data_IF_702645921319
#
_entry.id   IF_702645921319
#
_cell.length_a   1.000
_cell.length_b   1.000
_cell.length_c   1.000
_cell.angle_alpha   90.00
_cell.angle_beta   90.00
_cell.angle_gamma   90.00
#
_symmetry.space_group_name_H-M   'P 1'
#
loop_
_entity.id
_entity.type
_entity.pdbx_description
1 polymer ?
#
# COMPACT_ATOMS: atom_id res chain seq x y z
N UNK A 1 0.37 -35.87 17.34
CA UNK A 1 0.87 -35.53 15.96
C UNK A 1 2.17 -34.36 15.75
N UNK A 2 2.68 -34.66 15.30
CA UNK A 2 3.61 -33.69 15.01
C UNK A 2 3.13 -32.32 14.29
N UNK A 3 3.37 -31.37 15.04
CA UNK A 3 3.44 -29.61 14.35
C UNK A 3 3.93 -29.48 13.03
N UNK A 4 3.14 -29.07 11.95
CA UNK A 4 3.32 -29.06 11.11
C UNK A 4 4.38 -27.88 10.61
N UNK A 5 5.21 -28.08 9.59
CA UNK A 5 7.04 -27.04 9.71
C UNK A 5 6.59 -25.99 9.35
N UNK A 6 7.02 -24.53 9.21
CA UNK A 6 6.73 -23.23 9.17
C UNK A 6 6.91 -23.25 7.41
N UNK A 7 7.47 -23.89 6.74
CA UNK A 7 7.00 -24.07 5.24
C UNK A 7 5.25 -24.50 5.05
N UNK A 8 4.93 -25.15 5.36
CA UNK A 8 3.81 -25.98 5.62
C UNK A 8 2.78 -25.18 6.12
N UNK A 9 2.79 -24.43 7.10
CA UNK A 9 2.06 -23.56 7.36
C UNK A 9 2.16 -22.50 6.90
N UNK A 10 3.38 -21.61 6.14
CA UNK A 10 3.31 -20.89 4.92
C UNK A 10 2.76 -20.95 3.50
N UNK A 11 2.93 -22.11 3.35
CA UNK A 11 2.08 -22.33 2.19
C UNK A 11 0.30 -22.64 2.34
N UNK A 12 0.18 -23.28 3.43
CA UNK A 12 -1.49 -23.51 4.38
C UNK A 12 -2.17 -21.62 3.95
N UNK A 13 -1.07 -21.02 4.82
CA UNK A 13 -1.50 -19.27 4.98
C UNK A 13 -1.80 -18.85 3.28
N UNK A 14 -1.20 -18.67 2.16
CA UNK A 14 -0.96 -18.50 1.17
C UNK A 14 -2.12 -19.01 0.44
N UNK A 15 -2.60 -20.54 0.76
CA UNK A 15 -3.28 -21.26 -0.01
C UNK A 15 -5.06 -20.81 0.38
N UNK A 16 -5.06 -20.65 1.90
CA UNK A 16 -5.65 -19.30 2.04
C UNK A 16 -6.84 -18.01 1.47
N UNK A 17 -5.07 -17.04 1.04
CA UNK A 17 -5.22 -16.13 0.12
C UNK A 17 -5.60 -16.12 -0.97
N UNK A 18 -4.80 -17.24 -1.82
CA UNK A 18 -5.42 -17.36 -2.86
C UNK A 18 -6.98 -17.74 -3.08
N UNK A 19 -7.44 -19.15 -2.24
CA UNK A 19 -9.49 -18.91 -2.33
C UNK A 19 -9.61 -17.49 -1.44
N UNK A 20 -9.25 -16.23 -1.02
CA UNK A 20 -9.48 -15.22 -0.95
C UNK A 20 -10.20 -15.32 0.89
N UNK A 21 -9.78 -16.26 1.59
CA UNK A 21 -10.10 -16.42 2.99
C UNK A 21 -9.13 -15.56 3.41
N UNK A 22 -9.40 -14.35 3.09
CA UNK A 22 -7.98 -13.55 4.26
C UNK A 22 -8.27 -13.59 5.83
N UNK A 23 -9.16 -14.10 6.34
CA UNK A 23 -9.35 -13.87 7.54
C UNK A 23 -8.96 -14.85 8.30
N UNK A 24 -8.75 -16.05 7.40
CA UNK A 24 -8.15 -17.57 7.85
C UNK A 24 -6.95 -17.20 7.48
N UNK A 25 -6.38 -16.44 6.40
CA UNK A 25 -5.33 -16.03 6.00
C UNK A 25 -4.08 -15.18 7.33
N UNK A 26 -5.10 -13.97 7.09
CA UNK A 26 -4.74 -13.26 8.36
C UNK A 26 -4.15 -13.72 9.59
N UNK A 27 -5.40 -14.85 10.39
CA UNK A 27 -5.22 -15.66 11.49
C UNK A 27 -3.74 -16.70 11.53
N UNK A 28 -3.34 -17.02 10.12
CA UNK A 28 -2.53 -18.13 10.23
C UNK A 28 -1.16 -17.01 10.10
N UNK A 29 -0.83 -15.82 9.43
CA UNK A 29 0.02 -14.89 9.00
C UNK A 29 0.33 -14.22 10.76
N UNK A 30 -0.92 -14.37 11.04
CA UNK A 30 -0.71 -13.32 12.59
C UNK A 30 0.34 -14.88 13.46
N UNK A 31 -0.15 -15.35 13.76
CA UNK A 31 0.96 -16.61 14.36
C UNK A 31 2.34 -17.22 13.84
N UNK A 32 2.35 -17.07 12.27
CA UNK A 32 3.56 -17.17 11.68
C UNK A 32 4.74 -15.65 11.71
N UNK A 33 4.39 -14.32 12.22
CA UNK A 33 4.79 -13.84 12.72
C UNK A 33 5.40 -13.74 14.20
N UNK A 34 4.40 -14.18 14.97
CA UNK A 34 5.14 -14.74 16.68
C UNK A 34 5.83 -16.09 16.28
N UNK A 35 6.21 -16.54 15.55
CA UNK A 35 7.16 -18.29 15.25
C UNK A 35 8.42 -17.31 14.44
N UNK A 36 7.76 -16.77 13.54
CA UNK A 36 9.14 -16.46 12.83
C UNK A 36 9.12 -14.32 12.88
N UNK A 37 9.70 -14.10 13.99
CA UNK A 37 9.50 -12.57 13.79
C UNK A 37 10.69 -12.03 13.06
N UNK A 38 11.85 -12.61 12.62
CA UNK A 38 12.62 -12.01 11.68
C UNK A 38 12.42 -12.10 10.21
N UNK A 39 11.39 -13.03 9.47
CA UNK A 39 10.79 -13.42 8.51
C UNK A 39 9.89 -12.16 7.59
N UNK A 40 10.35 -11.65 6.72
CA UNK A 40 9.93 -10.11 6.09
C UNK A 40 8.88 -10.19 5.60
N UNK A 41 8.50 -11.61 4.88
CA UNK A 41 7.19 -11.63 3.66
C UNK A 41 6.42 -12.01 4.97
N UNK A 42 6.50 -12.98 5.90
CA UNK A 42 5.27 -13.40 6.89
C UNK A 42 4.90 -12.34 7.25
N UNK A 43 5.55 -11.10 7.80
CA UNK A 43 5.35 -9.70 8.11
C UNK A 43 4.55 -8.99 7.29
N UNK A 44 4.96 -9.26 5.79
CA UNK A 44 4.05 -8.27 4.74
C UNK A 44 2.96 -9.31 4.70
N UNK A 45 2.45 -10.41 4.14
CA UNK A 45 1.26 -10.93 4.14
C UNK A 45 0.51 -10.80 5.57
N UNK A 46 1.40 -10.80 6.66
CA UNK A 46 0.53 -10.76 7.51
C UNK A 46 -0.53 -9.10 7.35
N UNK A 47 0.03 -8.23 6.77
CA UNK A 47 -0.08 -6.72 6.76
C UNK A 47 -1.52 -6.80 5.15
N UNK A 48 -1.04 -7.57 4.28
CA UNK A 48 -1.62 -7.71 3.04
C UNK A 48 -3.01 -8.59 3.73
N UNK A 49 -3.29 -9.72 4.33
CA UNK A 49 -4.40 -10.12 4.60
C UNK A 49 -5.52 -8.87 5.76
N UNK A 50 -4.40 -8.59 6.64
CA UNK A 50 -5.14 -7.97 7.23
C UNK A 50 -6.08 -6.43 6.88
N UNK A 51 -5.82 -6.44 5.78
CA UNK A 51 -5.99 -5.35 4.99
C UNK A 51 -6.95 -5.58 4.53
N UNK A 52 -7.53 -6.51 3.65
CA UNK A 52 -8.18 -7.46 2.77
C UNK A 52 -9.33 -8.34 3.53
N UNK A 53 -8.94 -8.30 4.94
CA UNK A 53 -10.19 -8.79 5.82
C UNK A 53 -10.52 -7.70 6.54
N UNK A 54 -10.29 -6.70 6.31
CA UNK A 54 -10.91 -5.75 7.16
C UNK A 54 -11.89 -4.84 6.78
N UNK A 55 -11.12 -4.83 4.84
CA UNK A 55 -12.13 -3.69 3.80
C UNK A 55 -13.42 -4.93 3.66
N UNK A 56 -13.05 -5.78 3.21
CA UNK A 56 -13.94 -6.65 2.51
C UNK A 56 -14.74 -7.70 2.78
N UNK A 57 -14.47 -7.70 4.41
CA UNK A 57 -15.34 -8.74 5.45
C UNK A 57 -15.39 -8.78 6.61
N UNK A 58 -15.29 -7.48 7.08
CA UNK A 58 -15.77 -7.00 8.16
C UNK A 58 -14.66 -7.55 9.77
N UNK A 59 -13.89 -8.39 8.99
CA UNK A 59 -12.58 -8.45 10.51
C UNK A 59 -12.36 -7.03 10.86
N UNK A 60 -12.62 -6.48 11.77
CA UNK A 60 -11.69 -5.00 12.68
C UNK A 60 -10.98 -5.47 12.74
N UNK A 61 -10.14 -5.30 11.39
CA UNK A 61 -8.30 -5.14 11.97
C UNK A 61 -8.22 -4.10 12.72
N UNK A 62 -7.35 -3.52 13.55
CA UNK A 62 -6.80 -2.57 13.85
C UNK A 62 -5.83 -2.01 12.57
N UNK A 63 -6.10 -0.84 12.38
CA UNK A 63 -5.05 0.48 11.22
C UNK A 63 -3.93 0.17 11.54
N UNK A 64 -3.82 0.41 12.80
CA UNK A 64 -2.17 0.52 13.23
C UNK A 64 -1.80 -0.83 13.38
N UNK A 65 -2.21 -2.10 13.39
CA UNK A 65 -2.13 -3.10 13.61
C UNK A 65 -1.14 -3.38 12.12
N UNK A 66 -2.15 -3.16 11.21
CA UNK A 66 -1.57 -3.45 9.71
C UNK A 66 -0.55 -2.26 9.27
N UNK A 67 -0.48 -1.13 9.60
CA UNK A 67 0.38 -0.26 9.44
C UNK A 67 1.85 -0.55 10.09
N UNK A 68 2.15 -0.95 11.30
CA UNK A 68 3.25 -1.70 11.94
C UNK A 68 3.72 -3.14 11.43
N UNK A 69 2.67 -3.85 10.93
CA UNK A 69 3.06 -4.87 10.32
C UNK A 69 3.69 -4.68 8.68
N UNK A 70 3.32 -3.91 8.23
CA UNK A 70 4.10 -3.60 6.89
C UNK A 70 5.18 -2.43 7.14
N UNK A 71 5.25 -1.74 8.68
CA UNK A 71 6.54 -1.23 8.65
C UNK A 71 7.96 -2.32 9.00
N UNK A 72 7.43 -3.14 9.83
CA UNK A 72 8.23 -4.01 9.89
C UNK A 72 9.06 -5.23 9.55
N UNK A 73 8.26 -5.45 7.82
CA UNK A 73 8.48 -6.11 6.87
C UNK A 73 9.45 -5.07 5.81
N UNK A 74 9.22 -3.60 6.12
CA UNK A 74 10.45 -2.93 5.29
C UNK A 74 11.78 -3.14 6.10
N UNK A 75 11.50 -2.56 7.85
CA UNK A 75 12.45 -2.77 8.79
C UNK A 75 13.15 -4.15 8.49
N UNK A 76 12.47 -5.54 8.25
CA UNK A 76 13.51 -6.78 8.14
C UNK A 76 14.32 -6.69 6.40
N UNK A 77 13.36 -6.32 5.46
CA UNK A 77 13.89 -6.33 4.49
C UNK A 77 13.46 -5.06 3.36
N UNK A 78 14.01 -4.03 3.49
CA UNK A 78 14.45 -2.60 2.84
C UNK A 78 14.09 -2.12 1.48
N UNK A 79 14.67 -3.74 0.26
CA UNK A 79 15.13 -3.68 -0.85
C UNK A 79 14.08 -3.77 -1.59
N UNK A 80 12.78 -4.26 -1.10
CA UNK A 80 11.61 -4.53 -1.92
C UNK A 80 10.80 -3.31 -2.15
N UNK A 81 10.64 -3.46 -3.38
CA UNK A 81 9.54 -1.85 -3.96
C UNK A 81 8.05 -2.10 -4.01
N UNK A 82 8.35 -3.30 -3.64
CA UNK A 82 6.28 -4.35 -4.12
C UNK A 82 5.92 -3.63 -2.17
N UNK A 83 6.82 -3.78 -1.27
CA UNK A 83 6.65 -3.70 0.09
C UNK A 83 5.93 -2.11 0.53
N UNK A 84 7.13 -1.48 -0.29
CA UNK A 84 6.69 0.21 0.06
C UNK A 84 5.18 0.78 -0.87
N UNK A 85 5.29 -0.17 -2.48
CA UNK A 85 3.93 0.23 -2.73
C UNK A 85 2.85 -0.20 -1.94
N UNK A 86 2.53 -1.33 -1.58
CA UNK A 86 1.74 -2.09 -1.45
C UNK A 86 1.61 -1.47 0.38
N UNK A 87 2.04 -0.82 1.16
CA UNK A 87 2.42 -0.06 2.26
C UNK A 87 1.62 1.74 1.63
N UNK A 88 1.95 2.68 0.87
CA UNK A 88 1.74 3.14 0.61
C UNK A 88 0.25 3.28 -0.10
N UNK A 89 -0.39 2.51 -0.87
CA UNK A 89 -1.79 2.27 -1.22
C UNK A 89 -2.92 1.96 0.08
N UNK A 90 -2.15 0.95 1.05
CA UNK A 90 -2.84 0.81 2.05
C UNK A 90 -2.94 2.48 3.05
N UNK A 91 -1.39 2.94 3.01
CA UNK A 91 -1.95 4.46 3.71
C UNK A 91 -2.92 5.39 3.36
N UNK A 92 -3.01 5.26 1.61
CA UNK A 92 -4.11 6.01 0.79
C UNK A 92 -5.47 5.40 1.07
N UNK A 93 -5.81 3.97 1.52
CA UNK A 93 -7.17 3.95 2.06
C UNK A 93 -7.70 3.98 3.17
N UNK A 94 -6.57 4.37 4.32
CA UNK A 94 -6.74 4.86 5.27
C UNK A 94 -6.68 6.18 5.47
N UNK A 95 -6.49 7.41 4.57
CA UNK A 95 -6.21 8.57 4.32
C UNK A 95 -5.09 9.18 5.26
N UNK A 96 -4.26 8.41 4.81
CA UNK A 96 -2.68 8.57 5.54
C UNK A 96 -1.92 9.21 4.45
N UNK A 97 -2.19 10.22 3.66
CA UNK A 97 -1.39 10.43 2.31
C UNK A 97 0.32 11.14 2.64
N UNK A 98 0.47 11.47 3.65
CA UNK A 98 1.74 11.53 3.84
C UNK A 98 2.27 10.60 3.74
N UNK A 99 2.32 9.75 4.37
CA UNK A 99 2.88 8.13 4.95
C UNK A 99 2.79 7.58 3.72
N UNK A 100 1.88 7.89 2.18
CA UNK A 100 1.80 6.98 1.29
C UNK A 100 2.77 7.51 0.77
N UNK A 101 2.89 9.01 0.39
CA UNK A 101 3.29 9.90 -0.11
C UNK A 101 4.97 9.47 -0.58
N UNK A 102 5.69 9.22 0.62
CA UNK A 102 6.85 9.18 1.32
C UNK A 102 7.21 7.76 1.07
N UNK A 103 6.32 6.63 0.66
CA UNK A 103 6.28 5.10 1.12
C UNK A 103 6.57 5.11 -0.86
N UNK A 104 6.10 6.08 -1.75
CA UNK A 104 5.84 5.56 -3.02
C UNK A 104 6.96 6.17 -3.85
N UNK A 105 7.40 7.40 -2.96
CA UNK A 105 8.65 7.92 -3.30
C UNK A 105 9.97 7.19 -3.20
N UNK A 106 9.88 6.66 -2.04
CA UNK A 106 10.88 5.45 -1.54
C UNK A 106 10.94 4.33 -2.96
N UNK A 107 9.75 3.61 -2.52
CA UNK A 107 9.55 3.02 -4.03
C UNK A 107 9.97 2.88 -5.11
N UNK A 108 9.97 4.54 -5.65
CA UNK A 108 10.33 5.19 -6.98
C UNK A 108 12.10 5.69 -7.31
N UNK A 109 12.17 5.55 -6.26
CA UNK A 109 13.83 5.55 -5.91
C UNK A 109 14.94 5.00 -5.81
N UNK A 110 13.92 3.50 -5.56
CA UNK A 110 14.98 2.35 -5.57
C UNK A 110 14.82 1.65 -6.90
N UNK A 111 14.02 2.11 -7.46
CA UNK A 111 13.63 1.15 -9.03
C UNK A 111 13.26 2.66 -10.12
N UNK A 112 14.12 3.34 -10.83
CA UNK A 112 14.10 4.13 -11.48
C UNK A 112 12.99 3.45 -12.89
N UNK A 113 13.71 2.60 -12.94
CA UNK A 113 12.47 1.44 -14.21
C UNK A 113 10.81 1.45 -13.95
N UNK A 114 10.81 1.39 -12.61
CA UNK A 114 9.19 1.63 -12.15
C UNK A 114 9.15 3.51 -11.62
N UNK A 115 9.46 3.90 -11.73
CA UNK A 115 9.35 5.21 -11.41
C UNK A 115 7.96 6.17 -11.57
N UNK A 116 7.78 5.79 -13.24
CA UNK A 116 7.12 6.22 -13.71
C UNK A 116 5.77 5.66 -13.75
N UNK A 117 5.67 3.98 -13.43
CA UNK A 117 4.61 3.29 -13.27
C UNK A 117 4.38 3.86 -11.60
N UNK A 118 4.94 3.63 -10.26
CA UNK A 118 4.76 4.32 -9.60
C UNK A 118 4.24 5.46 -8.79
N UNK A 119 4.66 6.87 -9.72
CA UNK A 119 4.67 8.00 -9.31
C UNK A 119 2.84 7.94 -10.10
N UNK A 120 2.44 7.35 -11.27
CA UNK A 120 1.46 7.66 -11.30
C UNK A 120 0.50 7.32 -11.17
N UNK A 121 0.65 5.71 -9.96
CA UNK A 121 -0.09 5.45 -9.22
C UNK A 121 -0.51 6.07 -8.08
N UNK A 122 0.20 6.70 -7.42
CA UNK A 122 0.30 7.72 -6.66
C UNK A 122 -0.53 8.62 -6.86
N UNK A 123 -0.58 9.36 -7.62
CA UNK A 123 -1.45 10.19 -8.36
C UNK A 123 -2.43 9.95 -8.48
N UNK A 124 -2.76 9.27 -9.28
CA UNK A 124 -4.13 8.44 -9.47
C UNK A 124 -4.99 8.31 -8.13
N UNK A 125 -4.37 7.03 -7.27
CA UNK A 125 -5.20 6.77 -6.18
C UNK A 125 -5.61 7.28 -5.04
N UNK A 126 -4.32 8.64 -4.68
CA UNK A 126 -4.60 9.78 -3.89
C UNK A 126 -5.34 10.42 -4.31
N UNK A 127 -5.76 10.83 -5.55
CA UNK A 127 -6.76 11.82 -6.52
C UNK A 127 -8.04 11.53 -6.16
N UNK A 128 -8.27 10.06 -6.57
CA UNK A 128 -9.69 9.65 -6.17
C UNK A 128 -9.94 9.10 -5.02
N UNK A 129 -8.77 8.82 -3.80
CA UNK A 129 -9.34 8.18 -2.67
C UNK A 129 -9.87 9.77 -1.86
N UNK A 130 -9.33 11.17 -2.82
CA UNK A 130 -9.69 12.17 -1.95
C UNK A 130 -11.10 13.08 -2.20
N UNK A 131 -10.74 12.36 -3.44
CA UNK A 131 -12.33 12.36 -4.07
C UNK A 131 -13.48 11.79 -3.11
N UNK A 132 -13.42 10.63 -3.80
CA UNK A 132 -14.27 9.83 -2.81
C UNK A 132 -14.52 10.22 -1.38
N UNK A 133 -13.85 10.44 -0.56
CA UNK A 133 -13.95 10.89 1.02
C UNK A 133 -14.04 12.68 1.42
N UNK A 134 -14.13 12.72 0.25
CA UNK A 134 -14.57 14.52 0.53
C UNK A 134 -15.37 15.23 -0.22
N UNK A 135 -16.13 14.21 -1.13
CA UNK A 135 -17.12 14.69 -1.88
C UNK A 135 -17.65 15.77 -2.08
N UNK A 136 -18.68 16.50 -1.56
CA UNK A 136 -18.85 17.76 -1.72
C UNK A 136 -18.45 18.50 -1.43
N UNK A 137 -17.59 18.47 -0.34
CA UNK A 137 -16.18 20.11 -0.72
C UNK A 137 -15.51 19.98 -1.82
N UNK A 138 -14.98 19.06 -2.99
CA UNK A 138 -14.96 19.08 -4.12
C UNK A 138 -15.37 18.89 -5.35
N UNK A 139 -16.71 19.44 -5.07
CA UNK A 139 -17.73 20.20 -6.48
C UNK A 139 -16.93 21.74 -6.70
N UNK A 140 -16.49 22.39 -5.22
CA UNK A 140 -15.95 23.73 -5.59
C UNK A 140 -14.32 23.39 -6.44
N UNK A 141 -14.36 24.33 -7.33
CA UNK A 141 -12.83 23.96 -8.14
C UNK A 141 -11.65 24.24 -7.53
N UNK A 142 -12.29 25.17 -6.06
CA UNK A 142 -10.94 25.56 -5.57
C UNK A 142 -10.47 24.79 -4.27
N UNK A 143 -11.31 24.66 -3.81
CA UNK A 143 -11.62 23.32 -3.02
C UNK A 143 -10.82 22.20 -3.41
N UNK A 144 -10.94 21.75 -4.73
CA UNK A 144 -10.30 20.25 -5.38
C UNK A 144 -8.54 21.02 -5.73
N UNK A 145 -8.50 22.28 -5.96
CA UNK A 145 -7.41 22.42 -7.01
C UNK A 145 -6.10 21.99 -6.14
N UNK A 146 -5.25 22.24 -4.63
CA UNK A 146 -4.64 21.57 -4.28
C UNK A 146 -4.34 19.93 -4.09
N UNK A 147 -5.00 19.09 -3.82
CA UNK A 147 -5.42 17.80 -4.55
C UNK A 147 -4.85 17.17 -5.53
N UNK A 148 -6.27 18.61 -7.07
CA UNK A 148 -5.64 18.29 -8.34
C UNK A 148 -4.09 18.53 -8.41
N UNK A 149 -3.67 19.54 -8.41
CA UNK A 149 -2.17 20.06 -8.67
C UNK A 149 -0.78 18.94 -7.94
N UNK A 150 -1.29 18.47 -6.61
CA UNK A 150 -0.38 17.17 -6.16
C UNK A 150 -0.50 16.51 -7.03
N UNK A 151 -1.74 15.65 -7.25
CA UNK A 151 -1.39 14.18 -8.57
C UNK A 151 -0.65 14.88 -9.85
N UNK A 152 -0.86 16.08 -10.45
CA UNK A 152 -0.76 16.64 -11.62
C UNK A 152 1.02 16.97 -11.32
N UNK A 153 1.46 17.13 -10.06
CA UNK A 153 3.08 17.34 -9.89
C UNK A 153 3.35 15.47 -10.25
N UNK A 154 2.80 14.38 -9.92
CA UNK A 154 3.23 13.60 -9.85
C UNK A 154 3.15 12.27 -11.05
N UNK A 155 2.17 13.09 -11.81
CA UNK A 155 1.55 12.75 -12.91
C UNK A 155 2.62 13.38 -14.03
N UNK A 156 3.62 14.36 -13.94
CA UNK A 156 4.63 15.29 -14.59
C UNK A 156 5.97 14.35 -14.39
N UNK A 157 5.99 14.06 -12.99
CA UNK A 157 7.36 13.26 -12.58
C UNK A 157 7.13 12.10 -12.89
N UNK A 158 6.06 10.88 -13.63
CA UNK A 158 6.05 10.41 -14.25
C UNK A 158 5.96 10.10 -15.53
N UNK A 159 5.75 11.02 -16.47
CA UNK A 159 6.38 11.56 -17.50
C UNK A 159 7.55 11.92 -17.72
N UNK A 160 8.24 12.39 -16.83
CA UNK A 160 9.98 13.00 -16.61
C UNK A 160 9.46 14.51 -17.10
N UNK A 161 8.44 15.01 -17.05
CA UNK A 161 8.43 16.52 -18.05
C UNK A 161 8.18 17.68 -16.34
N UNK A 162 8.44 18.67 -17.37
CA UNK A 162 8.30 20.09 -16.61
C UNK A 162 6.86 20.50 -16.40
N UNK A 163 6.22 21.39 -15.83
CA UNK A 163 4.76 22.11 -15.72
C UNK A 163 5.23 23.25 -16.59
N UNK A 164 6.09 23.80 -17.07
CA UNK A 164 6.41 24.57 -18.29
C UNK A 164 6.31 23.88 -19.75
N UNK A 165 6.93 22.79 -19.79
CA UNK A 165 6.68 21.53 -21.17
C UNK A 165 5.04 21.33 -20.86
N UNK A 166 4.64 21.06 -19.79
CA UNK A 166 3.19 20.22 -20.14
C UNK A 166 2.24 21.46 -20.30
N UNK A 167 2.22 22.91 -19.69
CA UNK A 167 1.86 23.82 -20.62
C UNK A 167 1.97 24.01 -22.04
N UNK A 168 2.88 23.69 -22.04
CA UNK A 168 3.23 24.18 -23.96
C UNK A 168 2.68 23.08 -24.77
N UNK A 169 2.34 22.02 -24.29
CA UNK A 169 0.94 21.19 -24.86
C UNK A 169 -0.12 21.23 -25.16
N UNK A 170 -0.63 22.05 -24.24
CA UNK A 170 -1.84 22.16 -23.81
C UNK A 170 -2.91 23.74 -24.05
#
# INVERSE_FOLDING_TARGET
MAEATPEKKIANAMKAMDEGDFKKAYTAFKKLAAELPDNADVWYYKAECGNYASGMFGAKVDVQEIMDAYKKAIELDGDRVDYYQSYGLFCISVNKYDEAEKAYCEAAEMDESMSASLYSEFAIEYYNNVMATYGEIMEDPKARAPYGKKALEYMLKALDMTPDEAKSLL
#
